data_IF_427053554131
#
_entry.id   IF_427053554131
#
_cell.length_a   1.000
_cell.length_b   1.000
_cell.length_c   1.000
_cell.angle_alpha   90.00
_cell.angle_beta   90.00
_cell.angle_gamma   90.00
#
_symmetry.space_group_name_H-M   'P 1'
#
loop_
_entity.id
_entity.type
_entity.pdbx_description
1 polymer ?
#
# COMPACT_ATOMS: atom_id res chain seq x y z
N UNK A 1 10.12 -13.01 27.18
CA UNK A 1 8.96 -13.27 26.54
C UNK A 1 8.82 -14.59 25.71
N UNK A 2 7.43 -15.07 26.23
CA UNK A 2 7.11 -16.45 26.10
C UNK A 2 6.79 -16.29 24.42
N UNK A 3 7.72 -16.97 23.39
CA UNK A 3 7.18 -17.49 22.57
C UNK A 3 6.12 -17.43 22.25
N UNK A 4 5.19 -17.34 21.93
CA UNK A 4 4.02 -17.91 21.70
C UNK A 4 3.71 -17.67 20.15
N UNK A 5 2.68 -18.48 19.71
CA UNK A 5 2.99 -18.72 18.11
C UNK A 5 1.57 -18.00 17.81
N UNK A 6 1.77 -17.84 16.77
CA UNK A 6 1.11 -16.60 16.30
C UNK A 6 -0.05 -17.65 14.74
N UNK A 7 -1.11 -17.87 14.50
CA UNK A 7 -2.04 -17.78 13.71
C UNK A 7 -1.57 -17.47 12.01
N UNK A 8 -1.70 -16.23 12.62
CA UNK A 8 -1.42 -15.36 10.92
C UNK A 8 -0.45 -14.27 11.01
N UNK A 9 0.74 -14.27 10.30
CA UNK A 9 1.45 -13.79 10.33
C UNK A 9 1.48 -12.70 8.92
N UNK A 10 1.04 -11.44 8.58
CA UNK A 10 1.09 -10.48 7.88
C UNK A 10 2.58 -9.45 7.79
N UNK A 11 2.59 -9.36 6.00
CA UNK A 11 3.90 -8.27 6.37
C UNK A 11 3.80 -7.73 5.58
N UNK A 12 3.56 -6.07 6.11
CA UNK A 12 3.38 -4.81 5.22
C UNK A 12 1.84 -4.55 5.71
N UNK A 13 1.84 -3.39 6.62
CA UNK A 13 0.91 -3.00 6.94
C UNK A 13 0.13 -1.39 6.06
N UNK A 14 0.16 -2.04 4.97
CA UNK A 14 -0.14 -1.49 3.95
C UNK A 14 -1.84 -1.52 3.30
N UNK A 15 -2.65 -1.23 2.27
CA UNK A 15 -3.67 -1.14 2.40
C UNK A 15 -4.40 -2.64 2.33
N UNK A 16 -3.14 -3.83 1.23
CA UNK A 16 -3.79 -5.28 1.15
C UNK A 16 -3.64 -5.52 2.90
N UNK A 17 -2.43 -5.47 3.35
CA UNK A 17 -2.26 -5.99 5.07
C UNK A 17 -3.27 -5.76 5.85
N UNK A 18 -3.74 -4.36 5.94
CA UNK A 18 -4.93 -4.05 6.96
C UNK A 18 -6.36 -4.59 6.30
N UNK A 19 -6.75 -4.77 4.93
CA UNK A 19 -7.93 -5.33 4.55
C UNK A 19 -7.72 -6.79 4.64
N UNK A 20 -6.78 -7.33 4.92
CA UNK A 20 -6.37 -8.77 5.34
C UNK A 20 -6.60 -9.14 6.86
N UNK A 21 -5.77 -7.93 7.79
CA UNK A 21 -5.93 -8.12 8.80
C UNK A 21 -7.57 -7.45 9.61
N UNK A 22 -8.26 -6.54 8.31
CA UNK A 22 -9.49 -6.30 9.12
C UNK A 22 -10.59 -7.92 8.44
N UNK A 23 -10.46 -8.26 7.54
CA UNK A 23 -11.55 -9.86 7.00
C UNK A 23 -11.29 -10.73 8.02
N UNK A 24 -10.30 -10.74 8.78
CA UNK A 24 -9.48 -11.47 9.77
C UNK A 24 -10.42 -11.13 11.48
N UNK A 25 -11.13 -9.93 11.79
CA UNK A 25 -11.29 -9.51 12.65
C UNK A 25 -12.37 -10.45 13.71
N UNK A 26 -13.04 -11.12 12.93
CA UNK A 26 -14.00 -11.93 14.07
C UNK A 26 -13.52 -13.45 14.41
N UNK A 27 -12.64 -13.41 13.14
CA UNK A 27 -11.66 -14.30 14.12
C UNK A 27 -11.36 -14.74 15.57
N UNK A 28 -10.53 -15.52 15.95
CA UNK A 28 -10.49 -15.66 17.08
C UNK A 28 -8.53 -16.31 16.78
N UNK A 29 -8.29 -16.11 15.87
CA UNK A 29 -7.04 -16.11 15.51
C UNK A 29 -5.80 -14.81 15.90
N UNK A 30 -4.73 -15.18 16.53
CA UNK A 30 -3.98 -14.37 16.97
C UNK A 30 -3.19 -13.63 15.48
N UNK A 31 -3.20 -12.55 14.89
CA UNK A 31 -2.42 -11.95 14.05
C UNK A 31 -1.20 -11.08 14.52
N UNK A 32 -0.37 -10.99 13.78
CA UNK A 32 0.80 -10.16 14.41
C UNK A 32 1.17 -9.81 12.75
N UNK A 33 1.28 -8.27 12.68
CA UNK A 33 1.22 -7.48 11.61
C UNK A 33 2.99 -6.75 11.80
N UNK A 34 3.96 -7.25 10.81
CA UNK A 34 5.18 -6.89 10.72
C UNK A 34 5.02 -5.57 10.03
N UNK A 35 5.72 -4.12 10.23
CA UNK A 35 5.20 -3.29 9.28
C UNK A 35 6.94 -2.64 9.33
N UNK A 36 7.94 -2.34 8.05
CA UNK A 36 9.32 -1.71 8.31
C UNK A 36 9.29 -0.37 8.88
N UNK A 37 8.38 0.55 8.38
CA UNK A 37 8.50 2.11 8.33
C UNK A 37 7.46 2.37 9.49
N UNK A 38 7.63 3.51 9.94
CA UNK A 38 6.89 4.10 11.53
C UNK A 38 5.35 3.96 11.51
N UNK A 39 5.14 4.27 12.48
CA UNK A 39 3.90 4.82 12.42
C UNK A 39 3.99 6.48 12.77
N UNK A 40 3.03 7.48 11.57
CA UNK A 40 3.22 8.45 11.52
C UNK A 40 1.38 9.16 12.72
N UNK A 41 2.21 10.13 13.42
CA UNK A 41 0.99 10.58 14.29
C UNK A 41 0.79 12.00 13.58
N UNK A 42 -0.70 12.04 13.87
CA UNK A 42 -1.15 13.31 13.00
C UNK A 42 -0.21 14.90 12.58
N UNK A 43 1.03 15.03 13.78
CA UNK A 43 1.40 15.93 13.81
C UNK A 43 2.91 15.82 12.68
N UNK A 44 3.24 14.95 12.57
CA UNK A 44 4.33 14.39 11.37
C UNK A 44 3.82 14.25 10.11
N UNK A 45 2.14 14.97 9.42
CA UNK A 45 2.12 14.62 8.58
C UNK A 45 2.13 16.31 7.88
N UNK A 46 3.07 16.69 6.57
CA UNK A 46 2.96 18.21 6.27
C UNK A 46 1.88 18.47 5.89
N UNK A 47 1.05 18.01 5.71
CA UNK A 47 -0.61 18.76 5.23
C UNK A 47 -0.82 19.74 6.23
N UNK A 48 -0.52 20.06 7.42
CA UNK A 48 -0.80 20.94 7.70
C UNK A 48 0.11 21.89 8.16
N UNK A 49 1.17 22.15 7.42
CA UNK A 49 2.14 23.09 7.42
C UNK A 49 1.87 23.59 5.90
N UNK A 50 1.89 25.21 5.92
CA UNK A 50 1.84 26.15 4.90
C UNK A 50 3.12 25.64 3.73
N UNK A 51 2.88 25.68 2.40
CA UNK A 51 3.84 25.01 1.78
C UNK A 51 4.10 23.46 1.45
N UNK A 52 3.64 22.54 2.30
CA UNK A 52 3.18 21.24 2.27
C UNK A 52 3.46 20.42 1.23
N UNK A 53 3.13 20.68 -0.47
CA UNK A 53 3.43 20.53 -1.72
C UNK A 53 5.19 20.23 -1.96
N UNK A 54 5.82 21.28 -0.81
CA UNK A 54 7.00 21.04 -1.25
C UNK A 54 7.55 19.45 -0.64
N UNK A 55 7.06 19.48 0.79
CA UNK A 55 7.83 17.91 1.19
C UNK A 55 7.86 16.95 0.31
N UNK A 56 6.74 17.06 -0.62
CA UNK A 56 6.86 15.72 -1.62
C UNK A 56 7.40 15.53 -2.42
N UNK A 57 8.77 16.78 -2.56
CA UNK A 57 10.01 16.69 -3.31
C UNK A 57 11.39 16.32 -2.20
N UNK A 58 10.65 16.08 -0.90
CA UNK A 58 12.07 15.55 0.43
C UNK A 58 11.25 14.85 0.99
N UNK A 59 11.42 14.70 2.17
CA UNK A 59 10.76 13.75 3.11
C UNK A 59 9.62 13.16 2.98
N UNK A 60 8.87 13.28 2.62
CA UNK A 60 7.18 12.93 1.82
C UNK A 60 7.49 12.72 0.35
N UNK A 61 8.19 12.43 -0.27
CA UNK A 61 8.51 12.27 -1.30
C UNK A 61 7.79 10.82 -1.60
N UNK A 62 7.32 10.10 -2.78
CA UNK A 62 6.44 8.98 -3.18
C UNK A 62 8.21 7.82 -3.47
N UNK A 63 9.39 8.36 -3.80
CA UNK A 63 10.26 7.78 -4.12
C UNK A 63 11.40 7.81 -2.77
N UNK A 64 11.63 6.35 -2.64
CA UNK A 64 12.78 6.14 -1.48
C UNK A 64 14.12 7.16 -2.10
N UNK A 65 14.28 6.69 -2.65
CA UNK A 65 15.73 7.81 -3.42
C UNK A 65 15.83 8.71 -3.47
N UNK A 66 14.76 9.25 -3.52
CA UNK A 66 14.48 11.23 -3.05
C UNK A 66 14.59 11.33 -1.53
N UNK A 67 13.79 10.44 -0.93
CA UNK A 67 13.39 10.38 0.53
C UNK A 67 14.81 10.03 1.29
N UNK A 68 15.19 8.99 0.83
CA UNK A 68 17.07 9.00 1.75
C UNK A 68 17.38 8.43 3.06
N UNK A 69 16.02 8.18 3.28
CA UNK A 69 15.95 7.53 5.23
C UNK A 69 16.39 6.40 4.99
N UNK A 70 16.99 6.36 6.43
CA UNK A 70 17.48 5.18 7.10
C UNK A 70 16.86 3.99 7.00
N UNK A 71 15.38 4.49 6.85
CA UNK A 71 14.41 2.75 7.03
C UNK A 71 13.89 2.73 5.39
N UNK A 72 14.75 3.80 4.76
CA UNK A 72 14.68 2.80 2.91
C UNK A 72 15.56 2.19 2.52
N UNK A 73 15.16 1.77 1.52
CA UNK A 73 16.29 1.12 0.57
C UNK A 73 16.06 2.01 -0.80
N UNK A 74 17.29 1.88 -1.10
CA UNK A 74 17.21 2.21 -2.77
C UNK A 74 16.41 1.58 -3.68
N UNK A 75 15.52 1.53 -4.50
CA UNK A 75 15.07 0.94 -5.35
C UNK A 75 15.63 0.95 -6.82
N UNK A 76 16.64 0.07 -7.40
CA UNK A 76 16.24 -0.29 -8.38
C UNK A 76 16.00 -0.63 -9.83
N UNK A 77 15.65 0.86 -10.59
CA UNK A 77 14.60 0.90 -11.37
C UNK A 77 15.67 0.77 -12.94
N UNK A 78 16.74 0.07 -13.20
CA UNK A 78 17.80 0.19 -14.44
C UNK A 78 17.12 -0.35 -14.93
N UNK A 79 16.71 -1.69 -15.07
CA UNK A 79 16.05 -2.41 -15.87
C UNK A 79 14.59 -2.50 -16.39
N UNK A 80 13.91 -1.36 -15.39
CA UNK A 80 12.46 -1.18 -15.37
C UNK A 80 12.21 -0.15 -17.04
N UNK A 81 10.58 -0.10 -17.26
CA UNK A 81 10.61 0.53 -18.07
C UNK A 81 9.87 1.79 -17.37
N UNK A 82 9.27 1.69 -15.90
CA UNK A 82 8.68 2.50 -15.05
C UNK A 82 10.01 2.73 -13.83
N UNK A 83 9.56 3.78 -13.20
CA UNK A 83 10.22 4.20 -11.80
C UNK A 83 8.99 4.04 -10.82
N UNK A 84 9.47 2.35 -9.91
CA UNK A 84 8.56 2.10 -9.19
C UNK A 84 9.19 3.31 -7.50
N UNK A 85 7.41 3.43 -7.11
CA UNK A 85 7.23 4.10 -5.82
C UNK A 85 7.10 3.32 -4.74
N UNK A 86 7.14 3.59 -3.76
CA UNK A 86 6.48 3.34 -2.29
C UNK A 86 6.71 4.59 -1.44
N UNK A 87 6.39 4.32 0.08
CA UNK A 87 6.09 4.76 1.10
C UNK A 87 5.99 4.08 2.37
N UNK A 88 7.25 3.97 2.92
CA UNK A 88 7.35 3.43 4.50
C UNK A 88 6.87 3.79 5.63
N UNK A 89 5.87 3.23 5.50
CA UNK A 89 5.12 3.80 7.30
C UNK A 89 4.05 2.94 7.19
N UNK A 90 3.21 2.77 8.65
CA UNK A 90 1.69 2.42 8.97
C UNK A 90 1.19 2.62 7.75
N UNK A 91 0.69 2.02 6.80
CA UNK A 91 -0.53 2.53 5.67
C UNK A 91 0.38 2.20 4.62
N UNK A 92 1.40 2.30 4.61
CA UNK A 92 2.29 1.75 3.47
C UNK A 92 1.84 3.71 2.13
N UNK A 93 2.01 2.89 0.86
CA UNK A 93 1.90 3.95 0.03
C UNK A 93 0.79 4.91 0.26
N UNK A 94 -0.35 3.98 0.54
CA UNK A 94 -1.89 5.19 0.69
C UNK A 94 -1.44 6.21 1.57
N UNK A 95 -0.49 6.54 2.22
CA UNK A 95 -0.14 7.75 2.92
C UNK A 95 0.05 8.84 1.33
N UNK A 96 0.41 8.57 0.61
CA UNK A 96 0.74 9.69 -0.71
C UNK A 96 -0.26 9.69 -1.47
N UNK A 97 -1.05 9.13 -1.35
CA UNK A 97 -2.71 8.61 -2.06
C UNK A 97 -3.54 9.88 -2.39
N UNK A 98 -3.70 10.39 -3.35
CA UNK A 98 -4.81 11.51 -3.60
C UNK A 98 -6.19 11.47 -3.47
N UNK A 99 -6.54 10.58 -2.94
CA UNK A 99 -7.89 10.40 -2.51
C UNK A 99 -9.09 9.38 -3.64
N UNK A 100 -8.12 9.81 -4.80
CA UNK A 100 -8.84 8.97 -6.11
C UNK A 100 -9.28 7.57 -5.66
N UNK A 101 -10.08 6.88 -5.33
CA UNK A 101 -11.09 5.49 -4.82
C UNK A 101 -12.07 5.27 -5.90
N UNK A 102 -11.99 4.84 -7.75
CA UNK A 102 -13.24 4.64 -8.52
C UNK A 102 -13.47 3.48 -8.24
N UNK A 103 -14.61 3.04 -8.65
CA UNK A 103 -14.59 1.50 -8.98
C UNK A 103 -14.30 0.92 -9.88
N UNK A 104 -13.61 -0.18 -10.14
CA UNK A 104 -13.41 -0.43 -11.02
C UNK A 104 -14.88 -0.81 -11.98
N UNK A 105 -14.55 -1.01 -13.18
CA UNK A 105 -15.93 -1.39 -14.64
C UNK A 105 -15.51 -2.47 -14.32
N UNK A 106 -16.03 -3.48 -14.95
CA UNK A 106 -16.49 -4.74 -15.44
C UNK A 106 -15.34 -5.11 -16.16
N UNK A 107 -15.13 -4.40 -17.31
CA UNK A 107 -14.39 -4.42 -18.56
C UNK A 107 -12.74 -4.50 -17.85
N UNK A 108 -12.48 -3.91 -16.71
CA UNK A 108 -11.18 -3.30 -16.54
C UNK A 108 -10.29 -4.97 -15.48
N UNK A 109 -11.62 -5.65 -15.41
CA UNK A 109 -11.16 -7.03 -15.14
C UNK A 109 -10.85 -7.95 -15.83
N UNK A 110 -10.71 -7.24 -17.28
CA UNK A 110 -10.89 -8.32 -18.38
C UNK A 110 -9.86 -7.65 -19.61
N UNK A 111 -9.04 -7.13 -19.28
CA UNK A 111 -8.02 -5.97 -20.41
C UNK A 111 -6.94 -6.91 -21.72
N UNK A 112 -6.94 -8.33 -20.79
CA UNK A 112 -6.22 -9.22 -22.01
C UNK A 112 -7.23 -10.08 -22.58
N UNK A 113 -8.35 -10.28 -22.71
CA UNK A 113 -9.51 -10.80 -23.62
C UNK A 113 -10.12 -9.64 -24.40
N UNK A 114 -10.27 -8.60 -23.76
CA UNK A 114 -10.98 -7.70 -24.33
C UNK A 114 -10.26 -6.55 -25.08
N UNK A 115 -9.08 -5.91 -24.65
CA UNK A 115 -8.00 -5.08 -25.18
C UNK A 115 -6.54 -5.88 -26.02
N UNK A 116 -6.98 -7.25 -25.70
CA UNK A 116 -5.59 -7.58 -25.97
C UNK A 116 -4.08 -6.98 -25.17
N UNK A 117 -4.24 -6.64 -24.23
CA UNK A 117 -3.07 -5.97 -23.66
C UNK A 117 -3.18 -6.27 -21.86
N UNK A 118 -2.39 -5.95 -20.98
CA UNK A 118 -2.43 -6.49 -19.48
C UNK A 118 -2.70 -8.07 -19.51
N UNK A 119 -3.57 -8.06 -19.01
CA UNK A 119 -3.61 -9.35 -17.94
C UNK A 119 -4.94 -9.76 -17.46
N UNK A 120 -5.72 -10.52 -17.24
CA UNK A 120 -6.78 -10.90 -17.10
C UNK A 120 -6.42 -11.03 -15.36
N UNK A 121 -8.02 -10.65 -14.66
CA UNK A 121 -7.69 -10.75 -13.09
C UNK A 121 -8.62 -12.15 -12.92
N UNK A 122 -7.93 -13.19 -12.10
CA UNK A 122 -8.18 -14.04 -11.26
C UNK A 122 -9.68 -14.19 -11.08
N UNK A 123 -10.33 -12.94 -10.69
CA UNK A 123 -11.80 -12.56 -10.30
C UNK A 123 -12.27 -12.04 -11.52
N UNK A 124 -13.76 -11.48 -11.06
CA UNK A 124 -14.59 -10.65 -12.17
C UNK A 124 -15.08 -9.70 -11.15
N UNK A 125 -16.14 -8.58 -11.83
CA UNK A 125 -16.58 -7.35 -11.15
C UNK A 125 -17.66 -8.04 -10.01
N UNK A 126 -18.25 -9.01 -10.44
CA UNK A 126 -19.21 -9.48 -9.65
C UNK A 126 -18.87 -10.49 -8.36
N UNK A 127 -17.57 -10.73 -8.56
CA UNK A 127 -17.18 -11.53 -7.33
C UNK A 127 -16.69 -10.26 -6.11
N UNK A 128 -16.01 -9.46 -6.97
CA UNK A 128 -15.77 -8.28 -5.63
C UNK A 128 -16.24 -7.30 -5.20
N UNK A 129 -17.94 -7.26 -6.29
CA UNK A 129 -18.59 -5.86 -5.90
C UNK A 129 -19.31 -5.86 -4.60
N UNK A 130 -19.43 -7.53 -4.04
CA UNK A 130 -19.88 -6.98 -2.28
C UNK A 130 -18.77 -6.49 -1.56
N UNK A 131 -17.43 -6.60 -1.43
CA UNK A 131 -16.98 -5.57 -1.13
C UNK A 131 -16.89 -4.20 -1.33
N UNK A 132 -17.61 -3.64 -1.87
CA UNK A 132 -17.12 -2.28 -2.51
C UNK A 132 -18.48 -1.36 -1.33
#
# INVERSE_FOLDING_TARGET
>A
MQNEPVDVLIIGAGASGAATAWSLLETRMRILCLEQGPHLEDKDYPSRDDGYELARYGNFSCDPNVRGLKQDYPINADDSCITPVNFNAVGGSTINFLGHWPRMKPSDFRTLSLDGVGADWPLDYDTLAPFY
#
